data_IF_805195358314
#
_entry.id   IF_805195358314
#
_cell.length_a   1.000
_cell.length_b   1.000
_cell.length_c   1.000
_cell.angle_alpha   90.00
_cell.angle_beta   90.00
_cell.angle_gamma   90.00
#
_symmetry.space_group_name_H-M   'P 1'
#
loop_
_entity.id
_entity.type
_entity.pdbx_description
1 polymer ?
#
# COMPACT_ATOMS: atom_id res chain seq x y z
N UNK A 1 11.82 26.02 12.11
CA UNK A 1 13.19 24.98 11.30
C UNK A 1 12.99 23.63 11.41
N UNK A 2 12.77 23.08 12.10
CA UNK A 2 13.31 21.48 12.31
C UNK A 2 12.40 20.46 11.74
N UNK A 3 11.10 20.83 11.98
CA UNK A 3 9.85 20.20 10.92
C UNK A 3 10.10 19.58 9.48
N UNK A 4 11.01 20.82 8.69
CA UNK A 4 11.43 20.63 7.28
C UNK A 4 12.24 19.26 7.15
N UNK A 5 13.33 19.50 7.85
CA UNK A 5 14.67 18.73 7.87
C UNK A 5 14.06 17.42 8.52
N UNK A 6 13.39 17.40 9.55
CA UNK A 6 12.71 15.83 9.85
C UNK A 6 12.45 15.13 8.75
N UNK A 7 11.21 15.94 7.99
CA UNK A 7 10.81 15.32 6.60
C UNK A 7 11.70 14.71 5.66
N UNK A 8 12.58 15.52 5.08
CA UNK A 8 13.71 15.54 4.55
C UNK A 8 14.43 14.31 4.89
N UNK A 9 14.91 13.95 5.98
CA UNK A 9 15.55 12.83 6.31
C UNK A 9 14.51 11.60 6.13
N UNK A 10 13.36 11.29 6.31
CA UNK A 10 12.60 10.43 6.19
C UNK A 10 12.50 9.84 4.48
N UNK A 11 12.26 10.79 4.00
CA UNK A 11 12.33 11.20 2.38
C UNK A 11 13.57 10.30 1.96
N UNK A 12 14.86 10.52 2.38
CA UNK A 12 16.21 10.36 2.44
C UNK A 12 16.21 8.59 2.43
N UNK A 13 15.79 8.51 3.90
CA UNK A 13 15.92 7.00 4.13
C UNK A 13 14.67 6.27 3.57
N UNK A 14 13.54 6.40 3.69
CA UNK A 14 12.81 5.83 2.76
C UNK A 14 12.95 5.90 1.25
N UNK A 15 13.46 6.54 0.53
CA UNK A 15 14.09 6.59 -0.98
C UNK A 15 15.28 5.84 -0.65
N UNK A 16 16.25 5.60 -0.11
CA UNK A 16 17.29 4.84 0.03
C UNK A 16 16.98 3.39 0.13
N UNK A 17 16.30 2.96 1.04
CA UNK A 17 15.41 1.38 1.14
C UNK A 17 14.45 1.00 -0.35
N UNK A 18 13.79 1.92 -0.61
CA UNK A 18 13.40 2.07 -2.09
C UNK A 18 13.96 1.77 -3.50
N UNK A 19 15.18 2.22 -3.33
CA UNK A 19 16.59 2.42 -4.34
C UNK A 19 17.52 1.06 -3.67
N UNK A 20 17.31 0.47 -2.65
CA UNK A 20 18.14 -0.33 -1.90
C UNK A 20 17.48 -2.19 -2.72
N UNK A 21 16.31 -1.82 -2.21
CA UNK A 21 14.96 -2.65 -2.51
C UNK A 21 15.34 -2.99 -4.38
N UNK A 22 15.00 -2.00 -4.85
CA UNK A 22 15.04 -2.17 -6.55
C UNK A 22 16.47 -2.53 -6.92
N UNK A 23 17.36 -2.19 -6.19
CA UNK A 23 18.60 -2.92 -7.11
C UNK A 23 18.82 -5.02 -6.70
N UNK A 24 18.44 -5.21 -5.69
CA UNK A 24 18.04 -6.59 -4.86
C UNK A 24 17.43 -6.92 -6.26
N UNK A 25 16.05 -6.15 -6.39
CA UNK A 25 15.24 -7.29 -7.08
C UNK A 25 15.47 -7.24 -8.41
N UNK A 26 16.12 -5.82 -8.98
CA UNK A 26 16.91 -5.97 -11.00
C UNK A 26 17.96 -7.21 -10.72
N UNK A 27 19.07 -7.40 -9.47
CA UNK A 27 19.83 -8.15 -9.70
C UNK A 27 19.26 -9.70 -9.93
N UNK A 28 18.61 -9.52 -9.06
CA UNK A 28 17.60 -11.50 -8.70
C UNK A 28 17.25 -11.64 -10.00
N UNK A 29 16.58 -11.10 -10.64
CA UNK A 29 16.01 -11.02 -11.94
C UNK A 29 17.01 -11.18 -13.14
N UNK A 30 18.10 -10.91 -13.03
CA UNK A 30 18.84 -10.90 -14.23
C UNK A 30 19.73 -12.17 -13.74
N UNK A 31 19.92 -12.74 -12.37
CA UNK A 31 20.07 -13.85 -12.06
C UNK A 31 19.21 -15.33 -12.00
N UNK A 32 17.95 -14.76 -12.89
CA UNK A 32 17.04 -16.07 -12.78
C UNK A 32 16.86 -16.62 -11.57
N UNK A 33 16.26 -15.68 -10.85
CA UNK A 33 16.13 -16.63 -9.43
C UNK A 33 14.89 -15.72 -9.45
N UNK A 34 13.66 -16.91 -9.15
CA UNK A 34 12.46 -16.88 -9.26
C UNK A 34 11.57 -15.76 -7.74
N UNK A 35 10.79 -14.89 -8.08
CA UNK A 35 10.42 -14.01 -7.47
C UNK A 35 9.37 -14.87 -6.51
N UNK A 36 9.56 -14.26 -4.98
CA UNK A 36 9.10 -15.17 -3.90
C UNK A 36 7.46 -14.40 -3.86
N UNK A 37 7.01 -14.83 -3.04
CA UNK A 37 5.39 -14.22 -2.53
C UNK A 37 6.58 -12.69 -1.41
N UNK A 38 7.25 -13.36 -0.56
CA UNK A 38 8.01 -12.16 0.21
C UNK A 38 8.03 -10.51 -0.22
N UNK A 39 8.69 -10.79 -1.74
CA UNK A 39 9.66 -9.43 -2.64
C UNK A 39 8.25 -8.90 -2.45
N UNK A 40 7.00 -9.36 -3.24
CA UNK A 40 5.43 -8.93 -3.66
C UNK A 40 5.30 -7.97 -2.24
N UNK A 41 5.34 -8.93 -0.87
CA UNK A 41 4.58 -8.57 0.25
C UNK A 41 5.88 -7.08 0.52
N UNK A 42 7.18 -6.98 0.79
CA UNK A 42 7.67 -5.94 0.51
C UNK A 42 7.28 -4.63 0.05
N UNK A 43 7.23 -5.17 -1.23
CA UNK A 43 6.51 -4.02 -2.33
C UNK A 43 5.66 -3.11 -2.03
N UNK A 44 4.46 -4.06 -1.20
CA UNK A 44 3.30 -3.27 -1.12
C UNK A 44 3.61 -2.84 0.06
N UNK A 45 4.14 -3.56 1.41
CA UNK A 45 4.24 -2.38 2.47
C UNK A 45 5.45 -1.22 2.21
N UNK A 46 6.18 -1.10 1.39
CA UNK A 46 7.23 -0.07 0.98
C UNK A 46 5.77 1.07 0.14
N UNK A 47 5.11 0.76 -0.67
CA UNK A 47 4.15 1.37 -1.13
C UNK A 47 3.22 2.42 -0.24
N UNK A 48 2.44 1.22 0.90
CA UNK A 48 1.75 1.62 2.25
C UNK A 48 2.43 2.53 2.62
N UNK A 49 4.11 2.74 3.00
CA UNK A 49 5.11 3.30 3.61
C UNK A 49 4.42 5.23 3.00
N UNK A 50 4.85 4.62 1.69
CA UNK A 50 5.05 6.41 0.95
C UNK A 50 3.96 7.05 0.97
N UNK A 51 2.63 6.21 0.92
CA UNK A 51 1.42 6.61 1.01
C UNK A 51 0.95 7.63 2.32
N UNK A 52 1.50 6.53 3.36
CA UNK A 52 0.81 7.24 4.81
C UNK A 52 1.74 8.06 4.83
N UNK A 53 3.44 7.80 4.68
CA UNK A 53 4.56 9.41 5.13
C UNK A 53 3.69 10.31 3.58
N UNK A 54 3.13 10.64 2.90
CA UNK A 54 2.89 11.68 1.82
C UNK A 54 1.64 12.33 1.97
N UNK A 55 0.90 11.36 3.10
CA UNK A 55 -0.35 11.79 3.67
C UNK A 55 -0.17 13.00 5.08
N UNK A 56 0.70 12.22 6.08
CA UNK A 56 0.70 12.71 7.48
C UNK A 56 2.38 13.47 7.51
N UNK A 57 3.05 13.27 6.85
CA UNK A 57 4.36 13.81 7.19
C UNK A 57 4.89 13.18 8.57
N UNK A 58 5.76 13.60 8.80
CA UNK A 58 6.36 13.84 10.17
C UNK A 58 5.90 13.89 11.55
N UNK A 59 4.39 14.37 10.93
CA UNK A 59 3.60 15.48 12.04
C UNK A 59 2.64 14.92 12.47
N UNK A 60 2.83 13.80 13.82
CA UNK A 60 1.66 12.87 14.40
C UNK A 60 0.71 13.76 15.40
N UNK A 61 0.58 15.18 15.11
CA UNK A 61 -0.49 15.90 16.05
C UNK A 61 -1.12 15.91 14.70
N UNK A 62 -1.06 16.41 13.87
CA UNK A 62 -2.09 16.44 12.83
C UNK A 62 -3.31 15.59 12.19
N UNK A 63 -2.61 13.99 12.57
CA UNK A 63 -3.16 13.11 12.67
C UNK A 63 -4.18 12.75 13.70
N UNK A 64 -3.58 13.48 14.93
CA UNK A 64 -4.51 13.49 16.53
C UNK A 64 -5.49 14.67 16.12
N UNK A 65 -5.79 15.84 15.57
CA UNK A 65 -6.44 16.64 15.33
C UNK A 65 -8.16 16.34 15.12
N UNK A 66 -9.23 16.76 15.10
CA UNK A 66 -10.20 16.61 14.62
C UNK A 66 -10.57 16.52 12.95
N UNK A 67 -9.68 17.60 12.09
CA UNK A 67 -9.41 16.83 11.15
C UNK A 67 -8.86 15.90 10.77
N UNK A 68 -8.05 15.32 10.95
CA UNK A 68 -7.55 14.10 11.21
C UNK A 68 -8.03 12.86 11.12
N UNK A 69 -8.85 12.86 12.35
CA UNK A 69 -9.76 11.81 13.04
C UNK A 69 -10.97 11.79 11.76
N UNK A 70 -11.31 12.82 11.25
CA UNK A 70 -12.46 12.76 10.14
C UNK A 70 -11.86 12.17 8.90
N UNK A 71 -10.96 12.76 8.36
CA UNK A 71 -10.34 12.08 7.38
C UNK A 71 -9.89 10.83 7.39
N UNK A 72 -9.20 10.04 8.36
CA UNK A 72 -9.24 8.19 8.85
C UNK A 72 -10.82 8.15 9.10
N UNK A 73 -11.67 8.04 9.28
CA UNK A 73 -12.67 8.11 10.11
C UNK A 73 -13.69 7.71 8.22
N UNK A 74 -13.41 8.80 7.37
CA UNK A 74 -13.93 9.30 6.06
C UNK A 74 -13.20 7.96 5.25
N UNK A 75 -12.06 7.78 5.32
CA UNK A 75 -11.28 7.50 4.34
C UNK A 75 -11.18 6.07 4.88
N UNK A 76 -11.64 5.63 5.93
CA UNK A 76 -12.24 3.86 6.47
C UNK A 76 -13.20 3.07 5.80
N UNK A 77 -14.70 4.29 5.68
CA UNK A 77 -15.43 3.97 5.11
C UNK A 77 -15.58 3.43 4.22
N UNK A 78 -14.67 4.90 2.95
CA UNK A 78 -14.40 4.55 1.54
C UNK A 78 -13.53 3.63 1.05
N UNK A 79 -12.49 3.32 1.91
CA UNK A 79 -12.27 2.14 1.87
C UNK A 79 -12.20 0.59 2.16
N UNK A 80 -13.24 0.52 3.06
CA UNK A 80 -14.22 -0.67 2.80
C UNK A 80 -14.78 -0.85 1.88
N UNK A 81 -15.91 0.40 1.10
CA UNK A 81 -15.94 -0.28 -0.02
C UNK A 81 -15.65 -0.41 -1.19
N UNK A 82 -14.94 0.38 -1.18
CA UNK A 82 -14.14 -0.32 -2.16
C UNK A 82 -13.42 -1.50 -2.32
N UNK A 83 -12.52 -2.11 -0.94
CA UNK A 83 -12.26 -3.17 -0.74
C UNK A 83 -13.28 -4.23 -1.14
N UNK A 84 -14.26 -4.01 -0.30
CA UNK A 84 -15.65 -5.22 -0.65
C UNK A 84 -15.89 -5.34 -1.90
N UNK A 85 -15.85 -4.19 -2.68
CA UNK A 85 -15.89 -4.21 -4.42
C UNK A 85 -15.17 -4.99 -4.98
N UNK A 86 -13.66 -4.70 -4.48
CA UNK A 86 -12.95 -5.57 -5.31
C UNK A 86 -12.93 -7.36 -4.79
N UNK A 87 -12.77 -7.57 -3.54
CA UNK A 87 -12.73 -8.96 -2.97
C UNK A 87 -13.96 -9.20 -3.52
N UNK A 88 -15.53 -8.42 -4.08
CA UNK A 88 -16.33 -9.69 -4.43
C UNK A 88 -16.03 -9.51 -6.05
N UNK A 89 -15.50 -8.86 -6.80
CA UNK A 89 -14.59 -9.13 -7.95
C UNK A 89 -13.73 -9.98 -8.18
N UNK A 90 -12.76 -9.89 -7.80
CA UNK A 90 -11.48 -11.29 -7.28
C UNK A 90 -12.07 -12.36 -6.94
N UNK A 91 -13.15 -12.49 -6.24
CA UNK A 91 -14.30 -13.78 -6.16
C UNK A 91 -14.99 -14.08 -7.12
N UNK A 92 -15.51 -13.54 -8.28
CA UNK A 92 -16.41 -13.87 -9.26
C UNK A 92 -15.40 -14.30 -10.61
N UNK A 93 -13.91 -13.38 -10.38
CA UNK A 93 -13.33 -14.11 -11.41
C UNK A 93 -12.26 -15.37 -11.40
N UNK A 94 -12.36 -15.32 -9.70
CA UNK A 94 -11.65 -16.47 -9.00
C UNK A 94 -12.65 -18.11 -10.08
N UNK A 95 -14.27 -17.78 -9.60
CA UNK A 95 -15.16 -18.59 -10.24
C UNK A 95 -15.34 -18.38 -11.47
N UNK A 96 -15.19 -17.63 -12.54
CA UNK A 96 -15.34 -17.71 -13.89
C UNK A 96 -14.80 -18.13 -14.92
N UNK A 97 -13.13 -17.42 -14.17
CA UNK A 97 -11.70 -17.94 -15.18
C UNK A 97 -10.79 -19.26 -14.91
N UNK A 98 -11.07 -19.47 -13.37
CA UNK A 98 -9.96 -19.78 -12.83
C UNK A 98 -10.32 -21.57 -12.26
N UNK A 99 -11.32 -21.65 -12.52
CA UNK A 99 -12.58 -23.50 -11.44
C UNK A 99 -11.77 -23.99 -12.74
N UNK A 100 -10.74 -24.17 -13.56
CA UNK A 100 -10.19 -25.28 -14.93
C UNK A 100 -8.91 -25.55 -14.17
N UNK A 101 -8.05 -24.55 -13.39
CA UNK A 101 -6.72 -24.77 -13.04
C UNK A 101 -6.68 -24.99 -11.09
N UNK A 102 -6.75 -25.83 -10.73
CA UNK A 102 -6.60 -25.56 -9.00
C UNK A 102 -5.20 -25.11 -8.34
N UNK A 103 -4.74 -23.92 -9.03
CA UNK A 103 -3.77 -23.93 -8.70
C UNK A 103 -3.69 -22.51 -7.86
N UNK A 104 -4.91 -21.40 -8.39
CA UNK A 104 -4.84 -20.37 -7.88
C UNK A 104 -5.21 -19.70 -6.39
N UNK A 105 -5.76 -20.20 -5.91
CA UNK A 105 -6.19 -19.79 -4.23
C UNK A 105 -5.20 -19.26 -3.70
N UNK A 106 -3.96 -19.77 -4.12
CA UNK A 106 -2.90 -19.08 -2.81
C UNK A 106 -2.78 -17.14 -3.34
N UNK A 107 -2.53 -17.62 -4.95
CA UNK A 107 -2.37 -15.66 -5.95
C UNK A 107 -3.32 -15.56 -5.36
N UNK A 108 -5.18 -15.33 -5.50
CA UNK A 108 -5.92 -14.46 -5.31
C UNK A 108 -6.23 -14.24 -4.42
N UNK A 109 -5.73 -15.02 -2.75
CA UNK A 109 -5.76 -14.65 -1.40
C UNK A 109 -4.12 -13.51 -1.36
N UNK A 110 -3.25 -13.89 -1.79
CA UNK A 110 -2.21 -13.21 -1.95
C UNK A 110 -2.63 -11.33 -2.36
N UNK A 111 -3.30 -11.63 -3.52
CA UNK A 111 -4.24 -10.68 -4.03
C UNK A 111 -5.08 -9.73 -3.39
N UNK A 112 -5.78 -10.42 -2.66
CA UNK A 112 -6.65 -10.04 -2.08
C UNK A 112 -5.93 -9.14 -0.37
N UNK A 113 -4.89 -10.10 0.08
CA UNK A 113 -4.67 -9.06 1.15
C UNK A 113 -3.59 -7.90 0.64
N UNK A 114 -3.03 -7.96 -0.42
CA UNK A 114 -2.04 -6.81 -1.19
C UNK A 114 -3.16 -5.47 -1.34
N UNK A 115 -4.51 -5.63 -1.96
CA UNK A 115 -5.21 -4.87 -1.89
C UNK A 115 -5.65 -4.23 -0.23
N UNK A 116 -6.38 -5.37 0.60
CA UNK A 116 -6.36 -4.94 1.79
C UNK A 116 -5.59 -3.79 2.76
N UNK A 117 -4.25 -4.65 2.03
CA UNK A 117 -3.33 -3.72 2.80
C UNK A 117 -2.89 -1.86 2.13
N UNK A 118 -3.33 -1.44 1.16
CA UNK A 118 -3.05 -0.74 0.25
C UNK A 118 -4.70 0.32 -0.17
N UNK A 119 -5.42 -0.56 -0.03
CA UNK A 119 -6.39 0.84 -0.63
C UNK A 119 -6.88 1.55 0.83
N UNK A 120 -6.62 1.18 1.97
CA UNK A 120 -6.95 2.46 2.95
C UNK A 120 -5.86 3.38 2.74
N UNK A 121 -4.35 3.19 2.96
CA UNK A 121 -3.40 4.36 2.94
C UNK A 121 -3.34 5.27 1.36
N UNK A 122 -4.12 4.73 0.33
CA UNK A 122 -4.52 5.50 -0.96
C UNK A 122 -5.62 5.93 -0.78
N UNK A 123 -6.60 5.39 0.12
CA UNK A 123 -8.02 6.32 0.26
C UNK A 123 -7.29 7.77 1.00
N UNK A 124 -6.74 7.40 2.03
CA UNK A 124 -6.42 8.50 2.89
C UNK A 124 -5.62 9.35 2.36
N UNK A 125 -4.66 9.19 1.42
CA UNK A 125 -4.18 10.16 1.28
C UNK A 125 -4.71 10.95 -0.21
N UNK A 126 -5.93 10.57 -0.44
CA UNK A 126 -6.52 11.31 -1.73
C UNK A 126 -7.70 12.07 -0.92
N UNK A 127 -7.88 11.60 0.44
CA UNK A 127 -9.20 12.67 0.89
C UNK A 127 -8.01 13.68 1.53
N UNK A 128 -7.17 13.37 1.97
CA UNK A 128 -6.01 14.06 2.99
C UNK A 128 -5.83 15.34 1.92
N UNK A 129 -5.51 14.94 0.72
CA UNK A 129 -6.00 16.19 -0.37
C UNK A 129 -7.02 17.17 -0.53
N UNK A 130 -7.42 16.27 -0.21
CA UNK A 130 -9.53 17.19 -0.59
C UNK A 130 -9.37 18.08 0.74
N UNK A 131 -9.39 18.00 1.90
CA UNK A 131 -9.40 18.89 2.96
C UNK A 131 -8.07 20.37 2.88
N UNK A 132 -7.19 19.89 2.05
CA UNK A 132 -6.14 20.84 2.27
C UNK A 132 -6.25 21.67 1.51
#
# INVERSE_FOLDING_TARGET
MTKNRSNIAIIIILGSISIFLAIMYIADFINGMSIEVSDIIVWVLLLTSWFQFLTWGSDNKIQKDEMGKQIAATSAKISYHILTGSLFLLWILDRIIFVRKNEFGNISLLAALCLAIVIFPVIQFFIARRYR
#
